data_IF_554380643518
#
_entry.id   IF_554380643518
#
_cell.length_a   1.000
_cell.length_b   1.000
_cell.length_c   1.000
_cell.angle_alpha   90.00
_cell.angle_beta   90.00
_cell.angle_gamma   90.00
#
_symmetry.space_group_name_H-M   'P 1'
#
loop_
_entity.id
_entity.type
_entity.pdbx_description
1 polymer ?
#
# COMPACT_ATOMS: atom_id res chain seq x y z
N UNK A 1 6.21 12.49 -14.11
CA UNK A 1 6.68 12.11 -13.09
C UNK A 1 6.48 13.25 -11.46
N UNK A 2 5.69 13.84 -11.43
CA UNK A 2 5.62 15.20 -10.52
C UNK A 2 5.76 14.59 -8.90
N UNK A 3 5.24 13.23 -8.63
CA UNK A 3 5.84 12.85 -7.21
C UNK A 3 6.70 12.34 -7.02
N UNK A 4 8.10 12.15 -8.04
CA UNK A 4 9.37 11.53 -8.11
C UNK A 4 10.23 12.04 -6.66
N UNK A 5 10.77 11.57 -6.25
CA UNK A 5 11.25 11.90 -4.87
C UNK A 5 10.69 11.74 -3.22
N UNK A 6 9.21 11.78 -3.88
CA UNK A 6 8.09 12.25 -2.79
C UNK A 6 8.22 10.88 -2.07
N UNK A 7 8.23 10.75 -0.76
CA UNK A 7 7.56 9.60 0.00
C UNK A 7 6.35 9.56 0.82
N UNK A 8 5.67 8.37 0.28
CA UNK A 8 3.91 8.38 0.84
C UNK A 8 3.99 7.37 2.13
N UNK A 9 3.09 7.31 2.25
CA UNK A 9 2.68 6.09 3.96
C UNK A 9 1.10 5.88 3.67
N UNK A 10 1.40 4.73 3.31
CA UNK A 10 -0.12 3.98 3.60
C UNK A 10 -0.47 2.66 4.65
N UNK A 11 -1.21 2.82 4.98
CA UNK A 11 -1.84 2.11 6.54
C UNK A 11 -2.96 1.52 6.10
N UNK A 12 -2.30 -0.04 6.00
CA UNK A 12 -3.53 -1.24 5.73
C UNK A 12 -3.73 -2.03 6.76
N UNK A 13 -4.57 -2.67 7.05
CA UNK A 13 -5.30 -3.61 8.24
C UNK A 13 -6.25 -5.02 7.73
N UNK A 14 -6.45 -5.84 8.57
CA UNK A 14 -7.60 -6.77 7.66
C UNK A 14 -8.71 -6.22 7.47
N UNK A 15 -9.02 -6.72 6.65
CA UNK A 15 -10.75 -6.54 5.55
C UNK A 15 -10.63 -5.19 5.17
N UNK A 16 -9.07 -5.04 4.27
CA UNK A 16 -9.16 -3.87 3.29
C UNK A 16 -9.69 -3.94 2.26
N UNK A 17 -10.46 -2.62 1.58
CA UNK A 17 -11.18 -2.94 0.07
C UNK A 17 -10.12 -2.42 -0.77
N UNK A 18 -9.95 -3.94 -1.37
CA UNK A 18 -9.18 -4.20 -2.51
C UNK A 18 -8.96 -2.87 -3.53
N UNK A 19 -9.57 -2.04 -4.54
CA UNK A 19 -9.69 -1.39 -5.07
C UNK A 19 -9.26 -0.15 -4.41
N UNK A 20 -9.72 0.30 -3.07
CA UNK A 20 -9.47 1.32 -2.17
C UNK A 20 -7.93 1.74 -1.96
N UNK A 21 -7.12 0.53 -1.56
CA UNK A 21 -5.52 0.32 -1.40
C UNK A 21 -5.08 0.68 -2.61
N UNK A 22 -5.22 -0.98 -3.43
CA UNK A 22 -4.17 -0.77 -4.45
C UNK A 22 -4.31 0.08 -5.74
N UNK A 23 -5.64 0.85 -6.30
CA UNK A 23 -5.63 2.07 -7.03
C UNK A 23 -4.72 3.34 -6.43
N UNK A 24 -4.76 3.37 -5.52
CA UNK A 24 -4.15 4.69 -5.13
C UNK A 24 -2.38 4.42 -5.43
N UNK A 25 -2.36 2.87 -4.50
CA UNK A 25 -0.68 2.62 -4.40
C UNK A 25 -0.51 2.30 -5.68
N UNK A 26 -1.17 1.79 -6.74
CA UNK A 26 -0.16 1.79 -8.41
C UNK A 26 0.22 3.06 -8.71
N UNK A 27 -1.35 3.59 -8.67
CA UNK A 27 -1.17 5.26 -9.26
C UNK A 27 0.08 6.21 -8.79
N UNK A 28 0.23 6.26 -6.98
CA UNK A 28 1.02 7.02 -6.66
C UNK A 28 2.48 6.48 -7.46
N UNK A 29 2.88 5.16 -7.33
CA UNK A 29 4.00 4.36 -7.83
C UNK A 29 4.18 4.45 -9.17
N UNK A 30 3.62 4.83 -10.14
CA UNK A 30 3.22 5.40 -11.84
C UNK A 30 3.86 6.45 -11.71
N UNK A 31 3.44 7.56 -10.55
CA UNK A 31 4.13 8.99 -10.88
C UNK A 31 4.77 9.13 -10.30
N UNK A 32 5.87 8.44 -9.51
CA UNK A 32 7.01 8.10 -9.23
C UNK A 32 7.48 8.13 -7.95
N UNK A 33 6.37 8.29 -6.59
CA UNK A 33 6.30 8.00 -5.35
C UNK A 33 6.73 6.79 -5.14
N UNK A 34 7.78 7.29 -3.67
CA UNK A 34 7.66 6.47 -3.32
C UNK A 34 6.84 5.89 -1.93
N UNK A 35 6.24 4.86 -2.19
CA UNK A 35 5.03 4.41 -0.81
C UNK A 35 5.69 3.11 -0.51
N UNK A 36 5.19 3.63 1.04
CA UNK A 36 5.66 2.47 2.06
C UNK A 36 4.35 2.04 2.94
N UNK A 37 4.06 0.88 2.89
CA UNK A 37 3.02 0.15 3.11
C UNK A 37 3.52 0.19 4.61
N UNK A 38 2.51 0.74 5.65
CA UNK A 38 2.58 -0.05 7.42
C UNK A 38 0.85 -0.44 7.42
N UNK A 39 1.43 -1.85 8.79
CA UNK A 39 0.62 -2.34 9.41
C UNK A 39 0.72 -2.97 10.47
N UNK A 40 0.05 -3.79 11.38
CA UNK A 40 0.28 -3.82 12.44
C UNK A 40 1.71 -4.50 12.86
N UNK A 41 2.12 -5.56 12.17
CA UNK A 41 3.28 -6.38 12.00
C UNK A 41 3.99 -5.71 10.33
N UNK A 42 5.41 -6.17 10.73
CA UNK A 42 6.37 -6.10 10.04
C UNK A 42 6.12 -6.71 8.68
N UNK A 43 6.09 -6.62 7.55
CA UNK A 43 6.01 -8.02 6.60
C UNK A 43 5.18 -8.69 7.00
N UNK A 44 3.46 -8.59 7.64
CA UNK A 44 2.54 -9.12 7.41
C UNK A 44 2.13 -9.32 5.86
N UNK A 45 1.44 -10.18 5.45
CA UNK A 45 0.77 -10.65 4.60
C UNK A 45 -0.89 -9.97 4.89
N UNK A 46 -1.42 -9.75 4.24
CA UNK A 46 -2.89 -9.32 4.53
C UNK A 46 -3.37 -9.00 3.42
N UNK A 47 -4.61 -10.20 3.10
CA UNK A 47 -5.59 -10.12 1.84
C UNK A 47 -6.43 -9.42 2.26
N UNK A 48 -7.22 -8.63 1.06
CA UNK A 48 -7.94 -8.44 0.78
C UNK A 48 -9.77 -8.63 1.13
N UNK A 49 -10.70 -7.97 1.14
CA UNK A 49 -11.83 -8.72 0.80
C UNK A 49 -12.37 -9.10 -0.83
N UNK A 50 -11.90 -8.88 -1.60
CA UNK A 50 -11.62 -9.75 -2.70
C UNK A 50 -10.89 -10.46 -3.56
N UNK A 51 -9.54 -10.84 -1.96
CA UNK A 51 -8.75 -11.63 -2.30
C UNK A 51 -7.06 -11.27 -3.25
N UNK A 52 -7.04 -9.90 -2.96
CA UNK A 52 -5.65 -9.56 -3.42
C UNK A 52 -5.19 -9.55 -2.63
N UNK A 53 -3.55 -9.54 -2.12
CA UNK A 53 -2.80 -10.07 -1.32
C UNK A 53 -1.69 -8.65 -1.23
N UNK A 54 -1.49 -8.04 -0.42
CA UNK A 54 -0.44 -7.52 0.21
C UNK A 54 0.52 -7.80 1.44
N UNK A 55 2.42 -7.17 0.98
CA UNK A 55 2.71 -7.21 2.14
C UNK A 55 3.25 -5.85 2.84
N UNK A 56 3.32 -5.91 4.30
CA UNK A 56 3.37 -4.86 5.33
C UNK A 56 5.52 -4.49 4.98
N UNK A 57 5.99 -3.15 4.77
CA UNK A 57 7.23 -2.43 4.90
C UNK A 57 7.27 -2.23 6.24
N UNK A 58 6.84 -2.15 6.79
CA UNK A 58 7.44 -1.19 8.54
C UNK A 58 5.71 -2.18 9.20
N UNK A 59 6.07 -1.81 10.58
CA UNK A 59 5.08 -1.31 11.37
C UNK A 59 5.28 0.01 12.22
#
# INVERSE_FOLDING_TARGET
MSLKDKKVLTIVSKDYDDLEFHYPLIRLREEGATVVIASEEKGESIRGKYGLDTVSDIS
#
